data_IF_954896894413
#
_entry.id   IF_954896894413
#
_cell.length_a   1.000
_cell.length_b   1.000
_cell.length_c   1.000
_cell.angle_alpha   90.00
_cell.angle_beta   90.00
_cell.angle_gamma   90.00
#
_symmetry.space_group_name_H-M   'P 1'
#
loop_
_entity.id
_entity.type
_entity.pdbx_description
1 polymer ?
#
# COMPACT_ATOMS: atom_id res chain seq x y z
N UNK A 1 19.75 -9.38 1.57
CA UNK A 1 20.20 -10.40 2.16
C UNK A 1 21.06 -10.69 0.96
N UNK A 2 22.49 -11.18 1.42
CA UNK A 2 23.38 -11.71 0.00
C UNK A 2 22.97 -12.91 -0.12
N UNK A 3 23.22 -12.92 -1.72
CA UNK A 3 22.82 -14.13 -2.40
C UNK A 3 21.50 -14.73 -2.82
N UNK A 4 20.61 -13.93 -2.17
CA UNK A 4 18.58 -13.60 -2.91
C UNK A 4 18.43 -12.81 -4.17
N UNK A 5 17.70 -13.26 -4.93
CA UNK A 5 17.36 -12.46 -6.03
C UNK A 5 15.57 -11.82 -5.85
N UNK A 6 15.51 -10.61 -6.14
CA UNK A 6 14.81 -10.09 -6.18
C UNK A 6 14.38 -9.02 -7.29
N UNK A 7 13.05 -8.66 -7.59
CA UNK A 7 12.97 -7.58 -8.31
C UNK A 7 13.25 -6.36 -8.12
N UNK A 8 14.02 -5.28 -8.67
CA UNK A 8 14.49 -4.22 -8.08
C UNK A 8 13.68 -3.67 -7.90
N UNK A 9 14.09 -2.50 -6.53
CA UNK A 9 13.02 -1.41 -6.04
C UNK A 9 13.31 -1.40 -4.54
N UNK A 10 13.14 -0.57 -3.81
CA UNK A 10 13.45 -0.27 -2.42
C UNK A 10 12.10 0.70 -1.50
N UNK A 11 12.35 1.55 -0.74
CA UNK A 11 11.88 2.08 0.10
C UNK A 11 11.45 3.74 -0.94
N UNK A 12 9.94 4.12 -0.67
CA UNK A 12 9.69 5.40 -1.21
C UNK A 12 10.24 6.04 -0.10
N UNK A 13 10.91 7.48 -0.90
CA UNK A 13 11.32 8.64 0.04
C UNK A 13 9.83 8.80 0.91
N UNK A 14 9.77 9.41 1.75
CA UNK A 14 9.02 10.68 2.51
C UNK A 14 7.72 11.61 1.55
N UNK A 15 7.15 11.32 1.29
CA UNK A 15 5.65 12.30 0.49
C UNK A 15 6.15 11.65 -1.05
N UNK A 16 6.90 11.33 -1.45
CA UNK A 16 7.20 10.63 -2.78
C UNK A 16 5.93 9.48 -3.00
N UNK A 17 5.83 9.70 -4.99
CA UNK A 17 4.87 9.01 -5.00
C UNK A 17 5.31 7.39 -5.21
N UNK A 18 4.41 6.30 -4.93
CA UNK A 18 4.53 4.89 -5.10
C UNK A 18 5.60 4.67 -6.33
N UNK A 19 4.76 5.24 -7.27
CA UNK A 19 5.09 5.03 -9.14
C UNK A 19 6.18 5.45 -9.77
N UNK A 20 6.91 6.93 -8.61
CA UNK A 20 7.72 7.94 -9.31
C UNK A 20 9.56 7.11 -7.87
N UNK A 21 8.76 6.93 -6.89
CA UNK A 21 9.77 5.87 -6.27
C UNK A 21 10.53 4.57 -6.80
N UNK A 22 9.13 3.40 -7.69
CA UNK A 22 9.87 2.87 -8.66
C UNK A 22 10.95 2.81 -9.45
N UNK A 23 10.37 3.98 -10.29
CA UNK A 23 11.78 4.25 -11.21
C UNK A 23 12.43 4.74 -11.16
N UNK A 24 12.91 5.60 -10.16
CA UNK A 24 14.25 6.28 -9.46
C UNK A 24 14.69 4.69 -9.01
N UNK A 25 14.20 3.89 -7.87
CA UNK A 25 14.98 2.81 -7.37
C UNK A 25 15.42 1.90 -8.56
N UNK A 26 14.80 1.36 -9.71
CA UNK A 26 15.18 0.86 -10.39
C UNK A 26 16.59 1.58 -11.24
N UNK A 27 16.42 2.76 -11.72
CA UNK A 27 17.61 3.72 -12.41
C UNK A 27 18.60 3.91 -11.39
N UNK A 28 18.71 3.82 -10.33
CA UNK A 28 19.78 3.71 -9.06
C UNK A 28 20.44 2.27 -9.02
N UNK A 29 19.49 1.02 -8.84
CA UNK A 29 20.00 -0.21 -8.78
C UNK A 29 20.68 -0.52 -9.95
N UNK A 30 19.81 -0.45 -11.42
CA UNK A 30 20.34 -1.16 -12.73
C UNK A 30 20.77 -0.15 -13.65
N UNK A 31 20.90 1.20 -13.00
CA UNK A 31 21.05 1.74 -14.38
C UNK A 31 19.87 2.21 -15.30
N UNK A 32 19.06 1.58 -15.62
CA UNK A 32 17.94 1.46 -16.91
C UNK A 32 16.74 2.68 -16.79
N UNK A 33 16.16 3.73 -17.61
CA UNK A 33 15.20 4.20 -17.29
C UNK A 33 14.06 3.19 -17.99
N UNK A 34 13.28 3.58 -16.87
CA UNK A 34 11.31 2.62 -16.88
C UNK A 34 10.56 3.57 -17.15
N UNK A 35 9.28 3.48 -17.59
CA UNK A 35 8.05 3.75 -17.56
C UNK A 35 7.16 3.03 -17.22
N UNK A 36 6.37 3.76 -15.94
CA UNK A 36 5.41 2.50 -15.60
C UNK A 36 3.89 2.10 -16.82
N UNK A 37 3.93 1.34 -16.59
CA UNK A 37 3.11 0.77 -17.80
C UNK A 37 1.53 0.54 -17.19
N UNK A 38 1.66 -0.73 -15.32
CA UNK A 38 0.44 -0.92 -14.67
C UNK A 38 1.06 -1.03 -13.35
N UNK A 39 -0.06 -1.14 -12.70
CA UNK A 39 -0.23 -1.56 -11.33
C UNK A 39 -0.64 -3.25 -11.01
N UNK A 40 1.02 -3.63 -10.78
CA UNK A 40 0.77 -5.49 -10.83
C UNK A 40 -0.19 -6.18 -9.77
N UNK A 41 0.50 -5.66 -8.47
CA UNK A 41 0.16 -6.41 -7.48
C UNK A 41 0.37 -5.06 -6.31
N UNK A 42 0.09 -5.64 -5.38
CA UNK A 42 0.32 -4.91 -4.25
C UNK A 42 0.13 -6.07 -3.02
N UNK A 43 1.19 -5.77 -1.66
CA UNK A 43 1.40 -7.32 -0.77
C UNK A 43 2.21 -6.74 0.31
N UNK A 44 2.12 -7.70 1.11
CA UNK A 44 2.79 -7.51 2.37
C UNK A 44 4.30 -9.00 2.57
N UNK A 45 5.19 -8.33 3.03
CA UNK A 45 5.66 -9.47 3.96
C UNK A 45 6.39 -8.51 5.56
N UNK A 46 6.83 -9.84 5.81
CA UNK A 46 7.82 -9.52 6.77
C UNK A 46 9.29 -10.05 7.16
N UNK A 47 10.13 -9.26 7.46
CA UNK A 47 11.42 -9.60 7.29
C UNK A 47 12.09 -9.66 9.06
N UNK A 48 13.17 -10.38 9.16
CA UNK A 48 13.80 -10.35 10.77
C UNK A 48 15.22 -9.65 10.44
N UNK A 49 15.14 -8.72 11.48
CA UNK A 49 16.81 -8.36 11.46
C UNK A 49 16.82 -8.98 12.58
N UNK A 50 18.20 -9.74 13.00
CA UNK A 50 18.24 -10.93 14.12
C UNK A 50 19.36 -9.90 14.23
N UNK A 51 20.37 -9.14 14.09
CA UNK A 51 21.06 -7.94 14.54
C UNK A 51 20.71 -7.25 15.96
N UNK A 52 19.23 -7.07 15.26
CA UNK A 52 18.56 -5.91 16.48
C UNK A 52 17.62 -6.69 16.64
N UNK A 53 16.83 -7.63 17.10
CA UNK A 53 15.74 -8.16 17.04
C UNK A 53 14.23 -7.76 16.96
N UNK A 54 14.41 -7.26 15.91
CA UNK A 54 13.55 -6.31 15.13
C UNK A 54 12.24 -7.03 14.06
N UNK A 55 11.31 -7.21 13.78
CA UNK A 55 10.55 -7.95 12.77
C UNK A 55 10.17 -6.16 11.92
N UNK A 56 10.67 -6.35 10.86
CA UNK A 56 9.67 -5.29 10.20
C UNK A 56 8.66 -6.18 8.97
N UNK A 57 7.74 -5.04 9.02
CA UNK A 57 6.27 -5.07 8.10
C UNK A 57 6.85 -4.23 6.78
N UNK A 58 6.54 -5.29 5.34
CA UNK A 58 7.02 -4.58 4.10
C UNK A 58 5.67 -4.34 3.70
N UNK A 59 5.16 -2.82 3.07
CA UNK A 59 3.62 -3.06 2.46
C UNK A 59 4.79 -2.56 0.79
N UNK A 60 4.20 -4.05 0.31
CA UNK A 60 5.18 -3.27 -1.36
C UNK A 60 3.91 -3.56 -2.20
N UNK A 61 4.43 -2.40 -3.17
CA UNK A 61 3.54 -2.17 -4.21
C UNK A 61 4.64 -2.33 -5.65
N UNK A 62 3.79 -2.97 -6.00
CA UNK A 62 4.73 -3.58 -7.73
C UNK A 62 3.81 -2.92 -8.81
N UNK A 63 4.63 -2.93 -9.43
CA UNK A 63 4.23 -1.96 -10.74
C UNK A 63 5.29 -3.26 -12.12
N UNK A 64 4.08 -3.26 -13.20
CA UNK A 64 4.60 -3.55 -14.77
C UNK A 64 5.69 -2.66 -15.43
N UNK A 65 6.55 -2.45 -15.80
CA UNK A 65 7.37 -1.38 -16.26
C UNK A 65 8.08 -1.58 -17.70
N UNK A 66 7.79 -0.58 -18.51
CA UNK A 66 8.36 -1.21 -20.00
C UNK A 66 9.73 -0.65 -19.65
N UNK A 67 10.65 -0.98 -20.17
CA UNK A 67 12.58 -0.08 -20.45
C UNK A 67 12.25 0.58 -21.47
N UNK A 68 12.86 2.10 -21.34
CA UNK A 68 12.69 3.03 -21.93
C UNK A 68 14.47 3.09 -23.06
N UNK A 69 15.55 3.05 -22.35
CA UNK A 69 17.01 3.67 -22.60
C UNK A 69 17.66 2.88 -21.00
N UNK A 70 19.18 3.14 -21.02
CA UNK A 70 20.47 3.17 -20.44
C UNK A 70 20.52 1.35 -20.67
N UNK A 71 22.23 1.29 -19.99
CA UNK A 71 22.59 0.02 -20.23
C UNK A 71 22.79 -0.33 -19.04
N UNK A 72 22.51 -1.75 -18.51
CA UNK A 72 22.13 -2.47 -17.44
C UNK A 72 23.37 -2.28 -17.04
N UNK A 73 23.83 -2.06 -15.46
CA UNK A 73 24.91 -1.76 -14.53
C UNK A 73 24.62 -2.09 -13.24
N UNK A 74 25.82 -2.77 -12.84
CA UNK A 74 25.25 -2.78 -10.89
C UNK A 74 25.53 -1.51 -10.47
N UNK A 75 24.70 -1.56 -8.85
CA UNK A 75 24.78 -0.69 -8.47
C UNK A 75 25.92 0.00 -7.99
N UNK A 76 26.86 1.21 -7.51
CA UNK A 76 27.87 1.63 -6.76
C UNK A 76 27.44 2.15 -5.16
N UNK A 77 28.03 1.27 -4.87
CA UNK A 77 28.08 1.54 -3.14
C UNK A 77 26.44 1.04 -2.67
N UNK A 78 26.04 0.20 -2.88
CA UNK A 78 24.43 0.17 -2.35
C UNK A 78 24.71 -1.34 -1.93
N UNK A 79 23.00 -1.47 -2.25
CA UNK A 79 22.16 -2.72 -1.44
C UNK A 79 22.11 -3.90 -2.28
N UNK A 80 22.64 -3.71 -3.68
CA UNK A 80 22.13 -4.46 -5.09
C UNK A 80 23.27 -4.49 -5.63
N UNK A 81 24.11 -6.07 -5.40
CA UNK A 81 25.62 -6.47 -5.68
C UNK A 81 25.50 -6.56 -6.95
N UNK A 82 24.33 -6.98 -8.15
CA UNK A 82 24.22 -7.65 -9.45
C UNK A 82 22.65 -7.41 -9.88
N UNK A 83 22.73 -6.58 -10.63
CA UNK A 83 21.87 -6.31 -11.77
C UNK A 83 21.78 -7.72 -13.00
N UNK A 84 20.65 -7.96 -13.51
CA UNK A 84 21.05 -9.29 -14.70
C UNK A 84 19.25 -9.33 -15.08
N UNK A 85 19.32 -9.33 -16.67
CA UNK A 85 18.18 -9.99 -16.97
C UNK A 85 17.87 -11.43 -17.22
N UNK A 86 16.38 -11.42 -16.50
CA UNK A 86 16.43 -13.12 -16.73
C UNK A 86 14.76 -13.52 -16.94
N UNK A 87 15.08 -14.39 -18.03
CA UNK A 87 13.54 -14.79 -18.22
C UNK A 87 12.92 -15.46 -17.32
N UNK A 88 11.29 -15.28 -17.42
CA UNK A 88 10.88 -16.03 -15.98
C UNK A 88 10.66 -17.28 -16.23
N UNK A 89 11.45 -18.37 -17.25
CA UNK A 89 11.23 -19.94 -17.32
C UNK A 89 12.50 -20.04 -16.19
N UNK A 90 13.52 -19.07 -16.34
CA UNK A 90 14.71 -19.58 -15.39
C UNK A 90 14.83 -19.41 -13.97
N UNK A 91 13.71 -18.77 -13.60
CA UNK A 91 13.68 -18.03 -12.22
C UNK A 91 13.38 -19.07 -10.92
N UNK A 92 12.90 -20.19 -11.58
CA UNK A 92 12.91 -21.27 -10.29
C UNK A 92 14.30 -22.00 -10.35
N UNK A 93 15.65 -21.48 -11.53
CA UNK A 93 16.85 -21.79 -10.78
C UNK A 93 17.75 -20.96 -10.14
N UNK A 94 16.88 -19.62 -9.51
CA UNK A 94 17.76 -18.73 -8.89
C UNK A 94 16.96 -18.77 -7.54
N UNK A 95 17.83 -18.42 -6.13
CA UNK A 95 17.19 -18.34 -4.98
C UNK A 95 16.86 -17.01 -4.85
N UNK A 96 15.72 -16.68 -5.05
CA UNK A 96 14.59 -16.03 -4.66
C UNK A 96 13.84 -15.17 -3.38
N UNK A 97 14.07 -14.05 -3.20
CA UNK A 97 13.51 -13.47 -1.57
C UNK A 97 11.48 -14.07 -1.94
N UNK A 98 11.49 -14.23 -1.28
CA UNK A 98 9.73 -14.96 -1.03
C UNK A 98 8.99 -14.09 -1.71
N UNK A 99 8.88 -13.12 -1.60
CA UNK A 99 7.94 -11.72 -2.64
C UNK A 99 8.21 -12.18 -3.61
N UNK A 100 9.50 -12.22 -4.08
CA UNK A 100 10.09 -12.23 -5.67
C UNK A 100 8.73 -13.79 -6.14
N UNK A 101 8.84 -14.52 -5.55
CA UNK A 101 8.81 -16.01 -5.81
C UNK A 101 7.45 -15.96 -5.68
N UNK A 102 6.55 -15.44 -5.11
CA UNK A 102 5.16 -15.34 -5.11
C UNK A 102 4.61 -14.66 -5.74
N UNK A 103 5.40 -13.73 -6.67
CA UNK A 103 4.54 -12.47 -7.71
C UNK A 103 5.04 -13.74 -8.93
N UNK A 104 5.84 -14.75 -9.19
CA UNK A 104 5.62 -15.64 -10.13
C UNK A 104 5.25 -17.25 -10.24
N UNK A 105 3.96 -16.91 -8.84
CA UNK A 105 3.96 -18.96 -8.81
C UNK A 105 4.57 -19.58 -8.27
N UNK A 106 5.98 -19.32 -7.65
CA UNK A 106 6.90 -20.24 -7.15
C UNK A 106 6.76 -20.78 -6.11
N UNK A 107 6.87 -22.04 -5.73
CA UNK A 107 7.72 -21.97 -4.00
C UNK A 107 8.37 -21.21 -3.82
N UNK A 108 7.73 -20.32 -2.48
CA UNK A 108 8.84 -19.60 -1.38
C UNK A 108 9.56 -20.27 -0.27
N UNK A 109 10.55 -19.94 -0.46
CA UNK A 109 11.27 -20.33 0.81
C UNK A 109 10.78 -19.81 2.11
N UNK A 110 10.60 -20.67 3.05
CA UNK A 110 10.29 -19.88 4.55
C UNK A 110 10.96 -18.52 4.62
N UNK A 111 10.44 -17.75 5.62
CA UNK A 111 10.37 -16.22 5.56
C UNK A 111 12.07 -16.07 6.22
N UNK A 112 12.60 -15.51 5.64
CA UNK A 112 14.58 -15.48 5.62
C UNK A 112 14.78 -14.46 6.72
N UNK A 113 15.48 -14.64 7.82
CA UNK A 113 15.85 -14.12 8.55
C UNK A 113 17.15 -13.02 7.23
N UNK A 114 16.71 -12.02 7.55
CA UNK A 114 18.00 -10.84 6.58
C UNK A 114 19.27 -10.52 8.30
N UNK A 115 20.63 -11.17 7.80
CA UNK A 115 21.68 -10.26 8.07
C UNK A 115 21.86 -9.42 7.62
N UNK A 116 22.44 -7.98 8.57
CA UNK A 116 22.84 -6.58 7.68
C UNK A 116 23.99 -6.90 8.41
N UNK A 117 25.22 -6.89 7.32
CA UNK A 117 26.16 -7.28 7.67
C UNK A 117 26.77 -5.53 7.68
N UNK A 118 26.39 -4.78 7.61
CA UNK A 118 26.59 -3.19 7.48
C UNK A 118 25.62 -2.09 8.18
N UNK A 119 26.07 -1.58 9.29
CA UNK A 119 25.30 -0.73 10.40
C UNK A 119 25.57 0.66 9.68
N UNK A 120 24.70 0.78 8.96
CA UNK A 120 24.48 2.45 8.47
C UNK A 120 24.67 3.20 9.32
N UNK A 121 26.24 4.03 9.49
CA UNK A 121 26.38 5.22 10.06
C UNK A 121 25.28 6.07 10.25
N UNK A 122 24.28 6.13 11.14
CA UNK A 122 23.94 7.70 10.89
C UNK A 122 24.36 7.99 11.78
N UNK A 123 24.35 9.20 10.81
CA UNK A 123 25.18 10.46 11.29
C UNK A 123 24.09 11.17 12.56
N UNK A 124 24.62 11.87 13.12
CA UNK A 124 23.74 12.97 14.09
C UNK A 124 22.64 13.58 13.67
N UNK A 125 21.17 12.53 14.31
CA UNK A 125 19.99 13.29 13.49
C UNK A 125 19.33 14.66 13.43
N UNK A 126 20.35 15.34 12.12
CA UNK A 126 19.87 17.02 12.15
C UNK A 126 18.64 17.15 12.97
N UNK A 127 18.77 17.74 13.83
CA UNK A 127 17.79 18.82 14.35
C UNK A 127 16.37 18.32 14.05
N UNK A 128 15.14 17.94 14.73
CA UNK A 128 13.77 16.95 14.36
C UNK A 128 13.17 18.49 13.29
N UNK A 129 13.48 18.63 12.25
CA UNK A 129 12.45 18.69 11.61
C UNK A 129 11.38 18.05 11.71
N UNK A 130 9.81 19.06 11.74
CA UNK A 130 8.32 18.39 12.15
C UNK A 130 8.48 16.71 12.54
N UNK A 131 7.66 16.09 13.36
CA UNK A 131 7.57 15.01 13.59
C UNK A 131 7.13 14.20 11.85
N UNK A 132 7.48 13.23 11.75
CA UNK A 132 6.88 12.53 10.15
C UNK A 132 6.17 11.55 10.78
N UNK A 133 5.11 11.15 10.01
CA UNK A 133 4.36 10.17 10.18
C UNK A 133 4.03 9.16 8.39
N UNK A 134 3.51 8.05 8.40
CA UNK A 134 3.20 7.75 7.11
C UNK A 134 2.67 6.13 8.01
N UNK A 135 1.98 6.44 6.48
CA UNK A 135 0.61 5.16 6.87
C UNK A 135 0.39 4.86 5.45
N UNK A 136 0.85 3.55 5.34
CA UNK A 136 -0.57 2.66 4.52
C UNK A 136 -1.86 2.40 4.84
N UNK A 137 -2.66 2.58 3.48
CA UNK A 137 -4.07 1.98 4.31
C UNK A 137 -4.93 1.67 3.13
N UNK A 138 -5.77 0.85 3.02
CA UNK A 138 -6.59 0.16 1.88
C UNK A 138 -8.31 -0.06 2.08
N UNK A 139 -8.78 0.83 0.47
CA UNK A 139 -10.28 0.88 0.95
C UNK A 139 -11.01 0.05 -0.06
N UNK A 140 -12.06 0.06 0.27
CA UNK A 140 -12.65 -0.41 -0.83
C UNK A 140 -13.86 0.13 -1.87
N UNK A 141 -13.46 0.24 -2.93
CA UNK A 141 -14.84 0.70 -3.91
C UNK A 141 -15.78 -0.47 -3.81
N UNK A 142 -16.80 -0.71 -2.68
CA UNK A 142 -17.74 -1.45 -2.88
C UNK A 142 -19.56 -0.87 -3.25
N UNK A 143 -19.51 -2.36 -4.23
CA UNK A 143 -21.14 -2.44 -4.39
C UNK A 143 -21.94 -3.60 -4.74
N UNK A 144 -22.91 -3.14 -4.15
CA UNK A 144 -24.05 -4.24 -4.34
C UNK A 144 -24.71 -4.68 -6.26
N UNK A 145 -25.57 -5.66 -6.01
CA UNK A 145 -25.93 -5.84 -7.30
C UNK A 145 -27.29 -4.93 -7.74
N UNK A 146 -27.44 -4.32 -7.03
CA UNK A 146 -28.21 -2.57 -7.20
C UNK A 146 -27.89 -1.64 -7.52
N UNK A 147 -26.32 -1.75 -7.80
CA UNK A 147 -25.49 -0.82 -8.34
C UNK A 147 -25.38 0.51 -7.29
N UNK A 148 -25.58 0.12 -6.03
CA UNK A 148 -25.68 1.16 -4.94
C UNK A 148 -24.09 0.90 -4.29
N UNK A 149 -23.66 2.10 -3.98
CA UNK A 149 -22.38 1.63 -3.12
C UNK A 149 -22.41 2.18 -1.47
N UNK A 150 -21.42 1.19 -1.14
CA UNK A 150 -21.18 1.61 -0.05
C UNK A 150 -20.45 2.62 0.56
N UNK A 151 -20.77 3.65 2.01
CA UNK A 151 -19.48 4.35 2.45
C UNK A 151 -19.79 4.34 4.17
N UNK A 152 -18.82 4.85 4.20
CA UNK A 152 -18.53 4.79 5.90
C UNK A 152 -18.64 6.80 6.62
N UNK A 153 -18.44 6.90 7.40
CA UNK A 153 -18.45 8.45 7.72
C UNK A 153 -17.64 8.38 9.43
N UNK A 154 -16.36 9.27 8.99
CA UNK A 154 -15.92 9.35 9.80
C UNK A 154 -16.51 9.84 11.34
N UNK A 155 -15.77 9.45 12.36
CA UNK A 155 -16.28 9.81 13.90
C UNK A 155 -15.48 11.16 14.19
N UNK A 156 -16.39 11.48 15.38
CA UNK A 156 -15.92 12.89 15.92
C UNK A 156 -14.14 12.41 16.34
N UNK A 157 -13.81 13.49 16.22
CA UNK A 157 -11.96 13.15 16.83
C UNK A 157 -10.81 12.92 16.10
N UNK A 158 -11.71 12.23 14.57
CA UNK A 158 -10.61 12.05 13.78
C UNK A 158 -10.69 12.88 12.27
N UNK A 159 -9.36 12.52 11.86
CA UNK A 159 -9.33 13.32 10.37
C UNK A 159 -10.72 13.40 9.12
N UNK A 160 -11.12 14.77 8.77
CA UNK A 160 -12.31 14.30 8.41
C UNK A 160 -13.42 13.61 9.04
N UNK A 161 -13.87 14.57 10.04
CA UNK A 161 -14.69 14.37 11.12
C UNK A 161 -16.44 14.47 10.14
N UNK A 162 -17.38 13.69 10.64
CA UNK A 162 -18.49 14.12 9.65
C UNK A 162 -18.65 14.10 7.98
N UNK A 163 -17.31 13.21 7.35
CA UNK A 163 -17.49 13.47 5.87
C UNK A 163 -17.51 11.56 5.49
N UNK A 164 -18.41 11.32 4.48
CA UNK A 164 -18.67 10.19 4.08
C UNK A 164 -16.94 9.47 3.11
N UNK A 165 -16.81 8.12 3.40
CA UNK A 165 -15.37 7.97 2.73
C UNK A 165 -15.69 6.57 2.42
N UNK A 166 -15.34 6.11 1.52
CA UNK A 166 -14.59 4.63 1.28
C UNK A 166 -14.39 3.71 2.42
N UNK A 167 -15.10 2.45 2.72
CA UNK A 167 -14.85 1.76 3.88
C UNK A 167 -13.56 1.40 3.82
N UNK A 168 -12.79 1.23 4.82
CA UNK A 168 -11.23 0.45 4.49
C UNK A 168 -10.26 1.41 5.86
N UNK A 169 -9.27 0.98 5.99
CA UNK A 169 -8.01 1.64 6.67
C UNK A 169 -7.08 1.14 6.74
N UNK A 170 -6.69 0.88 7.53
CA UNK A 170 -4.63 0.55 7.91
C UNK A 170 -4.44 -1.17 7.98
N UNK A 171 -3.52 -1.53 7.73
CA UNK A 171 -2.77 -3.11 7.81
C UNK A 171 -2.26 -3.34 8.96
N UNK A 172 -2.62 -4.47 9.56
CA UNK A 172 -2.15 -4.81 10.86
C UNK A 172 -0.58 -5.26 10.39
N UNK A 173 0.04 -5.59 11.65
CA UNK A 173 1.61 -6.26 11.60
C UNK A 173 1.17 -7.67 10.89
N UNK A 174 1.95 -7.81 9.90
CA UNK A 174 1.99 -9.31 9.20
C UNK A 174 0.98 -9.42 8.45
N UNK A 175 -0.09 -8.92 8.35
CA UNK A 175 -1.27 -8.60 7.25
C UNK A 175 -1.20 -8.23 6.26
N UNK A 176 -2.25 -9.10 5.27
CA UNK A 176 -1.79 -8.67 3.66
C UNK A 176 -2.86 -8.02 3.52
N UNK A 177 -3.03 -6.86 2.46
CA UNK A 177 -3.46 -5.85 2.58
C UNK A 177 -4.79 -6.12 1.99
N UNK A 178 -5.08 -7.26 1.39
CA UNK A 178 -6.52 -7.66 0.71
C UNK A 178 -7.23 -8.31 1.93
N UNK A 179 -6.27 -8.94 3.26
CA UNK A 179 -7.16 -9.42 3.81
C UNK A 179 -7.55 -8.15 5.31
N UNK A 180 -6.68 -7.35 5.25
CA UNK A 180 -6.93 -6.02 6.15
C UNK A 180 -8.02 -5.45 5.25
N UNK A 181 -8.67 -5.41 4.14
CA UNK A 181 -9.61 -4.75 3.55
C UNK A 181 -10.74 -5.43 3.74
N UNK A 182 -10.89 -6.77 3.81
CA UNK A 182 -11.63 -7.48 3.81
C UNK A 182 -11.96 -7.44 5.45
N UNK A 183 -11.36 -7.30 6.70
CA UNK A 183 -11.50 -7.24 7.90
C UNK A 183 -12.15 -5.68 8.41
N UNK A 184 -11.60 -4.86 7.79
CA UNK A 184 -12.00 -3.56 8.00
C UNK A 184 -13.40 -3.20 7.48
N UNK A 185 -13.84 -3.72 6.25
CA UNK A 185 -15.20 -3.51 5.50
C UNK A 185 -15.96 -4.62 6.33
N UNK A 186 -15.52 -5.30 7.24
CA UNK A 186 -16.77 -5.97 8.10
C UNK A 186 -16.51 -5.55 9.37
N UNK A 187 -15.91 -4.90 9.98
CA UNK A 187 -16.02 -4.13 10.95
C UNK A 187 -16.50 -2.38 10.94
N UNK A 188 -16.11 -2.27 9.96
CA UNK A 188 -16.92 -1.04 9.82
C UNK A 188 -18.59 -0.84 9.03
N UNK A 189 -18.91 -1.96 8.53
CA UNK A 189 -19.87 -1.98 7.63
C UNK A 189 -20.63 -2.94 8.18
N UNK A 190 -20.38 -4.63 8.85
CA UNK A 190 -21.41 -5.46 8.66
C UNK A 190 -21.36 -6.10 7.43
N UNK A 191 -20.40 -5.90 6.43
CA UNK A 191 -20.58 -6.44 5.03
C UNK A 191 -19.62 -7.56 5.02
N UNK A 192 -20.24 -8.35 3.71
CA UNK A 192 -19.01 -9.74 3.45
C UNK A 192 -19.27 -9.64 2.16
N UNK A 193 -17.77 -9.24 1.49
CA UNK A 193 -17.53 -8.83 0.41
C UNK A 193 -16.61 -9.82 -0.49
N UNK A 194 -16.24 -9.75 -1.68
CA UNK A 194 -15.72 -10.34 -2.57
C UNK A 194 -14.59 -9.52 -3.33
N UNK A 195 -13.00 -9.30 -3.07
CA UNK A 195 -12.42 -8.33 -3.70
C UNK A 195 -12.23 -9.05 -5.48
N UNK A 196 -12.46 -8.40 -6.88
CA UNK A 196 -12.22 -8.67 -7.86
C UNK A 196 -11.31 -7.92 -8.73
N UNK A 197 -10.78 -6.81 -8.08
CA UNK A 197 -10.11 -5.93 -8.56
C UNK A 197 -8.62 -5.59 -7.91
N UNK A 198 -8.07 -4.89 -8.05
CA UNK A 198 -6.93 -4.05 -7.91
C UNK A 198 -6.93 -2.87 -8.60
N UNK A 199 -7.59 -1.93 -7.95
CA UNK A 199 -7.91 -0.34 -9.40
C UNK A 199 -7.07 0.58 -9.18
N UNK A 200 -6.18 0.33 -8.09
CA UNK A 200 -5.26 1.57 -8.10
C UNK A 200 -4.13 1.92 -6.71
N UNK A 201 -3.26 2.78 -6.77
CA UNK A 201 -2.44 3.20 -5.97
C UNK A 201 -3.14 4.88 -6.08
N UNK A 202 -2.79 5.44 -4.92
CA UNK A 202 -2.68 7.16 -4.71
C UNK A 202 -2.21 7.09 -3.45
N UNK A 203 -1.22 8.43 -3.67
CA UNK A 203 -0.48 8.89 -2.43
C UNK A 203 -1.40 10.36 -1.94
N UNK A 204 -1.21 10.76 -0.66
CA UNK A 204 -1.15 12.01 -0.57
C UNK A 204 0.19 12.51 0.78
N UNK A 205 0.68 13.77 0.33
CA UNK A 205 2.02 14.23 0.96
C UNK A 205 1.30 15.74 1.54
N UNK A 206 1.09 15.36 3.29
CA UNK A 206 0.80 16.80 4.12
C UNK A 206 1.67 17.36 5.14
N UNK A 207 2.30 17.65 4.57
CA UNK A 207 3.82 18.63 5.27
C UNK A 207 3.26 19.32 6.83
N UNK A 208 1.78 19.30 6.81
CA UNK A 208 1.54 20.49 7.64
C UNK A 208 -0.27 19.54 8.69
N UNK A 209 -0.41 18.43 8.33
CA UNK A 209 -1.26 17.69 9.29
C UNK A 209 -1.28 18.33 10.04
N UNK A 210 -2.46 17.93 10.88
CA UNK A 210 -2.88 17.74 12.62
C UNK A 210 -2.85 16.68 13.08
N UNK A 211 -1.66 16.10 13.81
CA UNK A 211 -1.75 15.07 14.50
C UNK A 211 -2.59 14.34 15.31
N UNK A 212 -2.98 13.19 15.90
CA UNK A 212 -4.06 12.93 16.68
C UNK A 212 -4.10 13.45 18.23
N UNK A 213 -2.26 13.88 18.31
CA UNK A 213 -2.21 14.93 19.68
C UNK A 213 -2.61 16.36 19.59
N UNK A 214 -2.93 16.81 18.58
CA UNK A 214 -2.83 17.75 18.35
C UNK A 214 -1.94 19.06 17.43
N UNK A 215 -0.84 18.45 17.43
CA UNK A 215 0.04 19.31 16.60
C UNK A 215 0.80 18.83 15.36
N UNK A 216 1.24 19.84 14.79
CA UNK A 216 1.59 19.25 13.33
C UNK A 216 2.71 18.26 13.27
N UNK A 217 2.16 17.59 12.12
CA UNK A 217 2.68 16.21 11.64
C UNK A 217 3.12 16.55 10.09
N UNK A 218 4.48 16.22 9.65
CA UNK A 218 4.21 15.76 8.29
C UNK A 218 3.87 14.32 8.10
N UNK A 219 2.77 14.42 7.46
CA UNK A 219 1.71 13.18 6.94
C UNK A 219 2.24 12.82 5.59
N UNK A 220 2.69 11.50 5.54
CA UNK A 220 2.60 10.95 4.26
C UNK A 220 1.33 9.31 3.88
N UNK A 221 0.58 9.59 3.38
CA UNK A 221 -0.68 8.58 3.49
C UNK A 221 -0.14 7.96 2.10
N UNK A 222 0.08 6.54 1.72
CA UNK A 222 -0.64 5.77 0.66
C UNK A 222 -1.89 4.89 0.61
N UNK A 223 -2.49 4.87 -0.09
CA UNK A 223 -3.66 4.19 -0.39
C UNK A 223 -3.78 3.66 -1.69
N UNK A 224 -4.41 2.26 -1.25
CA UNK A 224 -4.84 0.66 -2.23
C UNK A 224 -6.08 1.09 -2.24
N UNK A 225 -6.87 1.05 -3.39
CA UNK A 225 -8.01 0.93 -3.93
C UNK A 225 -8.14 -0.50 -4.43
N UNK A 226 -9.43 -0.96 -4.25
CA UNK A 226 -9.61 -2.05 -4.39
C UNK A 226 -11.19 -2.41 -4.93
N UNK A 227 -12.00 -3.33 -5.66
CA UNK A 227 -13.09 -3.38 -6.28
C UNK A 227 -13.82 -4.44 -5.36
N UNK A 228 -14.94 -4.24 -4.86
CA UNK A 228 -15.39 -5.02 -4.00
C UNK A 228 -17.13 -4.91 -4.23
N UNK A 229 -17.17 -6.43 -4.46
CA UNK A 229 -18.68 -7.11 -4.91
C UNK A 229 -19.20 -7.38 -3.45
N UNK A 230 -20.19 -7.36 -3.15
CA UNK A 230 -20.79 -7.40 -1.80
C UNK A 230 -22.33 -8.23 -2.56
N UNK A 231 -22.38 -9.42 -2.75
CA UNK A 231 -23.09 -10.54 -3.56
C UNK A 231 -24.41 -10.39 -2.49
N UNK A 232 -24.67 -10.30 -1.33
CA UNK A 232 -25.91 -10.59 -0.20
C UNK A 232 -25.80 -9.26 0.76
N UNK A 233 -25.89 -8.37 0.12
CA UNK A 233 -26.06 -6.93 0.80
C UNK A 233 -26.89 -7.12 2.07
N UNK A 234 -26.48 -6.87 3.46
CA UNK A 234 -27.20 -6.83 4.58
C UNK A 234 -27.39 -4.81 4.94
N UNK A 235 -28.51 -4.79 6.10
CA UNK A 235 -28.24 -3.40 6.81
C UNK A 235 -26.82 -3.03 6.93
N UNK A 236 -26.10 -2.01 7.04
CA UNK A 236 -24.86 -1.47 7.11
C UNK A 236 -24.54 -0.92 8.16
N UNK A 237 -23.86 -1.49 9.51
CA UNK A 237 -23.71 -0.75 10.55
C UNK A 237 -22.35 -0.86 11.09
N UNK A 238 -21.79 -0.13 11.78
CA UNK A 238 -20.49 -0.08 12.73
C UNK A 238 -20.38 -0.94 13.25
N UNK A 239 -19.77 -2.10 13.72
CA UNK A 239 -19.14 -3.40 14.54
C UNK A 239 -17.87 -2.86 15.42
N UNK A 240 -17.14 -2.09 15.02
CA UNK A 240 -16.40 -1.76 15.67
C UNK A 240 -16.33 -0.08 16.68
N UNK A 241 -17.16 -0.45 17.61
CA UNK A 241 -17.53 0.50 18.60
C UNK A 241 -16.85 1.24 19.21
N UNK A 242 -16.42 2.72 18.77
CA UNK A 242 -15.67 3.43 19.80
C UNK A 242 -14.11 3.82 18.60
N UNK A 243 -14.60 2.97 17.00
CA UNK A 243 -13.36 3.10 16.14
C UNK A 243 -13.32 4.89 15.17
N UNK A 244 -13.14 4.62 14.24
CA UNK A 244 -13.00 6.07 13.13
C UNK A 244 -13.93 6.36 12.45
N UNK A 245 -14.80 5.18 12.49
CA UNK A 245 -16.15 5.12 11.69
C UNK A 245 -17.67 5.24 13.12
N UNK A 246 -18.23 6.48 12.40
CA UNK A 246 -19.34 6.91 13.03
C UNK A 246 -20.91 6.25 12.63
N UNK A 247 -20.81 5.92 11.18
CA UNK A 247 -21.74 4.96 10.22
C UNK A 247 -21.49 4.86 9.11
N UNK A 248 -22.11 4.12 8.61
CA UNK A 248 -22.17 3.15 7.39
C UNK A 248 -23.62 3.31 6.47
N UNK A 249 -23.65 3.21 5.32
CA UNK A 249 -24.60 3.18 4.55
C UNK A 249 -24.79 2.90 3.14
N UNK A 250 -25.60 2.63 2.36
CA UNK A 250 -25.95 2.07 1.06
C UNK A 250 -26.36 3.07 0.39
N UNK A 251 -25.62 3.85 -0.59
CA UNK A 251 -26.42 4.85 -1.70
C UNK A 251 -26.22 4.70 -2.94
N UNK A 252 -27.49 4.99 -3.49
CA UNK A 252 -27.09 5.45 -5.20
C UNK A 252 -26.14 6.33 -5.43
N UNK A 253 -25.77 5.93 -6.60
CA UNK A 253 -24.49 6.94 -7.15
C UNK A 253 -25.37 8.32 -7.24
N UNK A 254 -26.41 8.57 -7.68
CA UNK A 254 -26.71 10.05 -7.42
C UNK A 254 -26.69 10.12 -6.10
N UNK A 255 -27.72 9.92 -5.16
CA UNK A 255 -27.20 10.01 -3.63
C UNK A 255 -25.68 10.15 -3.07
N UNK A 256 -25.23 9.26 -3.02
CA UNK A 256 -23.51 9.21 -2.96
C UNK A 256 -23.00 10.80 -2.84
N UNK A 257 -23.28 11.32 -4.54
CA UNK A 257 -23.14 13.08 -5.54
C UNK A 257 -23.25 13.67 -4.37
N UNK A 258 -24.19 13.84 -3.85
CA UNK A 258 -24.91 14.59 -2.65
C UNK A 258 -24.13 14.55 -1.52
N UNK A 259 -23.33 13.65 -1.52
CA UNK A 259 -22.76 14.03 -0.22
C UNK A 259 -21.60 14.38 0.80
N UNK A 260 -21.24 14.97 1.35
CA UNK A 260 -20.01 15.43 2.40
C UNK A 260 -19.15 14.57 2.36
N UNK A 261 -18.26 14.17 1.14
CA UNK A 261 -17.13 13.32 0.98
C UNK A 261 -15.84 13.97 1.27
N UNK A 262 -14.95 12.76 1.64
CA UNK A 262 -13.49 13.15 1.54
C UNK A 262 -13.17 13.36 -0.26
N UNK A 263 -12.17 14.19 -0.43
CA UNK A 263 -11.61 14.27 -1.90
C UNK A 263 -10.99 12.84 -2.19
N UNK A 264 -10.59 12.09 -1.34
CA UNK A 264 -10.09 10.75 -2.05
C UNK A 264 -11.24 10.29 -2.73
N UNK A 265 -12.21 10.29 -1.35
CA UNK A 265 -13.34 9.17 -1.97
C UNK A 265 -14.34 9.48 -3.47
N UNK A 266 -14.08 11.35 -3.32
CA UNK A 266 -14.51 11.93 -4.58
C UNK A 266 -13.47 11.14 -6.18
N UNK A 267 -12.86 11.29 -5.88
CA UNK A 267 -11.49 10.88 -6.68
C UNK A 267 -11.98 9.34 -7.42
N UNK A 268 -11.99 8.51 -6.26
CA UNK A 268 -11.97 7.43 -6.17
C UNK A 268 -13.71 6.66 -6.78
N UNK A 269 -14.59 7.89 -6.33
CA UNK A 269 -15.77 7.02 -7.01
C UNK A 269 -15.89 7.45 -8.57
N UNK A 270 -15.33 8.79 -9.09
CA UNK A 270 -15.03 9.24 -10.40
C UNK A 270 -14.30 8.36 -11.25
N UNK A 271 -13.32 7.97 -10.70
CA UNK A 271 -12.14 7.38 -11.63
C UNK A 271 -12.55 5.75 -11.90
N UNK A 272 -12.88 5.19 -10.74
CA UNK A 272 -13.50 3.72 -10.53
C UNK A 272 -14.84 3.52 -10.75
N UNK A 273 -15.77 4.24 -11.48
CA UNK A 273 -17.35 3.84 -11.26
C UNK A 273 -17.96 3.09 -12.48
N UNK A 274 -16.70 2.76 -13.25
CA UNK A 274 -17.00 1.98 -14.75
C UNK A 274 -17.23 0.33 -14.01
#
# INVERSE_FOLDING_TARGET
>A
MPGLWLIPGGGIAHGEDPAVGAVREIAEETGLSVEVVALRDVLSDVSLLRDRDVALHHDRVIYDVAHRNGTLRNEQDGTTDTARWVVPDELPSYPLMPFTALLFDLPAAPATEIQRTDTPTVGPPAEPARPRGQRFAVYAVATDPADRVLLTRNAEGYPGAGRWHLPGGGTDFGEQPAAALLRELAEETNQVGRITDLLGVTHRHNPAALGPEGYPIDWHTVRVNYRVVIDQPTQARVLDAGGSTAAAGWFTRAEAARLHMTEATRAALTDYAQ
#
